data_IF_812702910988
#
_entry.id   IF_812702910988
#
_cell.length_a   1.000
_cell.length_b   1.000
_cell.length_c   1.000
_cell.angle_alpha   90.00
_cell.angle_beta   90.00
_cell.angle_gamma   90.00
#
_symmetry.space_group_name_H-M   'P 1'
#
loop_
_entity.id
_entity.type
_entity.pdbx_description
1 polymer ?
#
# COMPACT_ATOMS: atom_id res chain seq x y z
N UNK A 1 -16.91 -6.40 -31.25
CA UNK A 1 -16.11 -7.47 -30.06
C UNK A 1 -15.30 -6.24 -29.33
N UNK A 2 -15.58 -5.44 -28.28
CA UNK A 2 -15.05 -4.85 -27.03
C UNK A 2 -13.86 -5.13 -26.94
N UNK A 3 -12.63 -4.52 -27.29
CA UNK A 3 -11.39 -4.66 -27.36
C UNK A 3 -10.86 -3.86 -25.89
N UNK A 4 -11.32 -4.83 -24.58
CA UNK A 4 -11.06 -4.43 -23.33
C UNK A 4 -9.43 -4.63 -23.20
N UNK A 5 -8.66 -3.72 -23.23
CA UNK A 5 -7.02 -4.03 -22.90
C UNK A 5 -7.13 -3.76 -21.75
N UNK A 6 -6.54 -5.04 -21.38
CA UNK A 6 -5.77 -4.98 -19.11
C UNK A 6 -4.70 -3.85 -19.41
N UNK A 7 -5.42 -3.42 -18.07
CA UNK A 7 -4.20 -2.63 -17.47
C UNK A 7 -2.96 -3.32 -17.26
N UNK A 8 -1.55 -2.40 -17.92
CA UNK A 8 -0.43 -2.80 -17.50
C UNK A 8 -0.04 -2.72 -15.72
N UNK A 9 0.76 -3.59 -14.84
CA UNK A 9 0.89 -3.89 -13.54
C UNK A 9 1.28 -2.32 -13.63
N UNK A 10 2.08 -1.41 -13.78
CA UNK A 10 2.71 -0.24 -13.79
C UNK A 10 1.26 0.91 -13.31
N UNK A 11 0.39 0.81 -14.29
CA UNK A 11 -0.40 1.47 -14.49
C UNK A 11 -1.65 1.44 -13.41
N UNK A 12 -1.49 0.31 -12.69
CA UNK A 12 -2.82 -0.31 -11.70
C UNK A 12 -2.97 0.79 -10.48
N UNK A 13 -1.94 0.36 -9.55
CA UNK A 13 -1.72 1.67 -8.64
C UNK A 13 -1.84 3.13 -9.17
N UNK A 14 -1.91 3.38 -10.01
CA UNK A 14 -1.97 4.94 -11.06
C UNK A 14 -3.19 5.23 -10.95
N UNK A 15 -4.23 4.13 -11.21
CA UNK A 15 -5.58 3.93 -11.58
C UNK A 15 -6.53 4.31 -9.91
N UNK A 16 -5.84 3.58 -9.23
CA UNK A 16 -6.72 2.77 -7.93
C UNK A 16 -5.60 4.14 -6.83
N UNK A 17 -5.00 4.78 -7.38
CA UNK A 17 -4.60 6.37 -6.59
C UNK A 17 -5.99 7.52 -6.58
N UNK A 18 -5.97 7.43 -8.27
CA UNK A 18 -6.94 8.41 -8.91
C UNK A 18 -8.02 7.95 -8.34
N UNK A 19 -8.50 7.12 -7.76
CA UNK A 19 -9.70 6.85 -6.95
C UNK A 19 -9.96 6.78 -5.80
N UNK A 20 -9.15 7.45 -5.17
CA UNK A 20 -8.84 6.54 -3.90
C UNK A 20 -8.60 8.07 -2.60
N UNK A 21 -9.83 8.74 -2.40
CA UNK A 21 -9.49 9.89 -1.69
C UNK A 21 -9.28 9.52 -0.47
N UNK A 22 -8.92 8.78 0.84
CA UNK A 22 -8.12 8.42 1.27
C UNK A 22 -7.02 8.69 1.29
N UNK A 23 -6.62 7.97 0.23
CA UNK A 23 -4.79 7.61 0.10
C UNK A 23 -4.39 9.25 -0.22
N UNK A 24 -5.41 9.86 -1.20
CA UNK A 24 -4.73 11.29 -1.54
C UNK A 24 -5.38 11.91 -0.44
N UNK A 25 -6.11 12.32 0.70
CA UNK A 25 -5.85 13.31 1.91
C UNK A 25 -4.56 12.64 2.45
N UNK A 26 -3.67 11.11 2.63
CA UNK A 26 -3.07 10.76 3.01
C UNK A 26 -1.57 11.85 2.54
N UNK A 27 -1.95 11.79 1.16
CA UNK A 27 -0.61 12.32 0.35
C UNK A 27 0.26 11.66 0.11
N UNK A 28 -0.43 10.03 -0.10
CA UNK A 28 0.94 9.35 -0.50
C UNK A 28 1.18 9.37 -2.27
N UNK A 29 2.33 9.15 -2.47
CA UNK A 29 2.87 9.78 -3.54
C UNK A 29 3.49 7.84 -4.42
N UNK A 30 3.19 7.46 -5.72
CA UNK A 30 3.86 6.01 -5.41
C UNK A 30 5.24 6.58 -6.17
N UNK A 31 5.83 6.24 -5.94
CA UNK A 31 7.65 5.83 -6.33
C UNK A 31 8.52 5.06 -7.15
N UNK A 32 7.41 3.59 -7.01
CA UNK A 32 8.14 2.30 -7.91
C UNK A 32 6.81 1.69 -7.73
N UNK A 33 6.79 0.80 -9.24
CA UNK A 33 5.53 -0.15 -9.36
C UNK A 33 6.24 -1.26 -10.20
N UNK A 34 6.42 -2.39 -9.53
CA UNK A 34 6.63 -4.06 -10.86
C UNK A 34 5.38 -4.53 -10.17
N UNK A 35 5.13 -5.52 -11.31
CA UNK A 35 4.36 -6.56 -10.82
C UNK A 35 4.81 -6.95 -9.41
N UNK A 36 3.87 -7.20 -8.47
CA UNK A 36 3.92 -8.11 -7.16
C UNK A 36 4.65 -6.97 -6.22
N UNK A 37 5.16 -5.76 -6.56
CA UNK A 37 5.78 -4.66 -5.74
C UNK A 37 5.00 -3.68 -6.07
N UNK A 38 5.35 -2.70 -4.70
CA UNK A 38 4.70 -1.89 -4.78
C UNK A 38 5.75 -0.26 -3.97
N UNK A 39 5.99 0.78 -3.89
CA UNK A 39 7.01 1.44 -3.09
C UNK A 39 6.27 2.72 -3.35
N UNK A 40 5.83 3.20 -2.15
CA UNK A 40 5.07 4.96 -2.08
C UNK A 40 5.18 5.29 -0.82
N UNK A 41 5.41 6.69 -0.96
CA UNK A 41 5.95 7.52 0.06
C UNK A 41 4.98 8.52 0.98
N UNK A 42 5.21 9.25 2.00
CA UNK A 42 4.11 10.09 2.32
C UNK A 42 4.83 10.67 3.67
N UNK A 43 4.28 12.02 3.90
CA UNK A 43 4.92 12.91 5.18
C UNK A 43 3.43 13.12 6.38
N UNK A 44 4.53 12.65 7.28
CA UNK A 44 3.64 12.75 8.93
C UNK A 44 3.29 14.45 8.72
N UNK A 45 1.71 14.65 8.94
CA UNK A 45 1.28 15.86 8.82
C UNK A 45 0.74 16.31 10.39
N UNK A 46 0.43 17.44 10.67
CA UNK A 46 0.10 17.60 12.24
C UNK A 46 -1.16 16.95 12.29
N UNK A 47 -2.21 16.75 11.67
CA UNK A 47 -3.64 16.05 11.90
C UNK A 47 -3.70 14.57 11.58
N UNK A 48 -2.48 14.22 11.80
CA UNK A 48 -2.25 12.78 12.10
C UNK A 48 -1.87 12.72 13.07
N UNK A 49 -1.49 13.47 14.16
CA UNK A 49 -0.92 12.79 15.65
C UNK A 49 -1.86 12.45 16.39
N UNK A 50 -1.57 11.72 17.13
CA UNK A 50 -2.34 11.32 18.44
C UNK A 50 -2.47 12.34 19.50
N UNK A 51 -2.67 11.78 20.86
CA UNK A 51 -2.95 12.48 22.16
C UNK A 51 -1.32 12.68 22.62
N UNK A 52 -0.22 11.89 22.34
CA UNK A 52 0.98 11.88 22.41
C UNK A 52 1.69 12.77 21.93
N UNK A 53 1.35 13.68 20.67
CA UNK A 53 1.85 14.04 20.04
C UNK A 53 3.20 13.09 18.71
N UNK A 54 2.37 12.07 18.77
CA UNK A 54 3.02 11.11 17.67
C UNK A 54 2.44 10.64 16.75
N UNK A 55 2.85 10.13 15.77
CA UNK A 55 2.02 9.89 14.80
C UNK A 55 0.62 8.58 15.14
N UNK A 56 -0.11 8.92 14.51
CA UNK A 56 -1.50 7.66 14.90
C UNK A 56 -1.03 6.56 14.67
N UNK A 57 -0.88 5.25 15.32
CA UNK A 57 -0.48 4.36 15.01
C UNK A 57 -1.78 3.45 13.49
N UNK A 58 -2.77 3.77 13.74
CA UNK A 58 -3.63 3.91 11.99
C UNK A 58 -2.57 5.22 10.81
N UNK A 59 -1.63 5.60 10.82
CA UNK A 59 -0.88 6.37 10.02
C UNK A 59 -0.40 5.41 9.07
N UNK A 60 1.07 4.94 10.04
CA UNK A 60 1.71 3.87 9.28
C UNK A 60 1.20 2.81 8.95
N UNK A 61 -0.02 2.25 10.03
CA UNK A 61 -1.34 1.37 9.03
C UNK A 61 -1.50 1.62 7.54
N UNK A 62 -2.33 2.86 7.89
CA UNK A 62 -2.63 3.02 6.42
C UNK A 62 -1.86 3.01 5.43
N UNK A 63 0.01 3.51 5.51
CA UNK A 63 0.55 3.97 4.11
C UNK A 63 0.70 2.54 3.99
N UNK A 64 0.77 1.59 4.85
CA UNK A 64 1.72 0.29 4.64
C UNK A 64 0.11 -1.08 3.79
N UNK A 65 -0.69 -0.40 4.22
CA UNK A 65 -2.41 -1.22 3.62
C UNK A 65 -2.37 -0.54 2.11
N UNK A 66 -1.75 0.67 2.28
CA UNK A 66 -2.11 1.43 0.32
C UNK A 66 -0.78 0.85 -0.16
N UNK A 67 0.16 0.69 0.05
CA UNK A 67 1.24 -0.03 -0.35
C UNK A 67 0.99 -1.67 -0.87
N UNK A 68 0.11 -2.37 -0.03
CA UNK A 68 0.11 -3.67 0.02
C UNK A 68 -1.04 -4.01 -1.14
N UNK A 69 -2.02 -3.09 -0.92
CA UNK A 69 -3.11 -2.96 -1.90
C UNK A 69 -3.11 -3.16 -3.26
N UNK A 70 -1.89 -1.60 -3.76
CA UNK A 70 -1.41 -1.45 -4.57
C UNK A 70 -0.40 -2.27 -5.16
N UNK A 71 -0.09 -2.84 -4.16
CA UNK A 71 1.05 -3.95 -5.14
C UNK A 71 0.32 -5.89 -5.32
N UNK A 72 -1.01 -5.86 -4.66
CA UNK A 72 -1.56 -6.66 -4.98
C UNK A 72 -2.33 -7.48 -6.05
N UNK A 73 -2.69 -5.93 -6.51
CA UNK A 73 -3.60 -5.49 -8.04
C UNK A 73 -2.69 -5.50 -8.90
N UNK A 74 -1.39 -5.25 -9.12
CA UNK A 74 -0.64 -5.39 -9.90
C UNK A 74 -0.82 -6.39 -11.16
N UNK A 75 -1.14 -7.45 -9.94
CA UNK A 75 -1.52 -9.05 -10.99
C UNK A 75 -2.54 -9.24 -11.89
N UNK A 76 -3.42 -7.56 -12.00
CA UNK A 76 -4.50 -7.96 -13.07
C UNK A 76 -5.69 -8.00 -12.52
N UNK A 77 -6.08 -8.53 -11.21
CA UNK A 77 -7.43 -8.78 -10.31
C UNK A 77 -7.20 -8.14 -9.85
N UNK A 78 -9.14 -7.25 -9.34
CA UNK A 78 -8.96 -7.15 -7.93
C UNK A 78 -8.84 -7.23 -6.86
N UNK A 79 -8.09 -7.19 -5.87
CA UNK A 79 -7.82 -8.28 -4.41
C UNK A 79 -8.05 -7.49 -3.84
N UNK A 80 -8.29 -8.12 -2.68
CA UNK A 80 -8.89 -7.04 -1.63
C UNK A 80 -8.57 -7.74 -0.49
N UNK A 81 -8.31 -6.88 0.20
CA UNK A 81 -7.65 -7.26 1.84
C UNK A 81 -8.45 -7.94 2.78
N UNK A 82 -7.93 -9.08 3.38
CA UNK A 82 -8.85 -10.29 4.00
C UNK A 82 -8.20 -10.37 5.71
N UNK A 83 -6.94 -10.03 5.82
CA UNK A 83 -6.32 -10.38 6.82
C UNK A 83 -4.45 -9.18 7.19
N UNK A 84 -4.26 -8.61 8.38
CA UNK A 84 -3.37 -7.73 8.08
C UNK A 84 -2.63 -7.69 9.43
N UNK A 85 -1.55 -7.28 9.75
CA UNK A 85 -1.03 -7.03 10.85
C UNK A 85 0.31 -6.19 10.83
N UNK A 86 0.23 -5.78 12.04
CA UNK A 86 1.27 -4.51 11.99
C UNK A 86 2.31 -4.76 12.94
N UNK A 87 3.45 -4.16 12.72
CA UNK A 87 4.61 -4.36 14.35
C UNK A 87 4.64 -2.87 14.11
N UNK A 88 4.38 -2.18 15.00
CA UNK A 88 4.80 -0.46 15.47
C UNK A 88 6.21 -0.64 15.81
N UNK A 89 7.65 -0.35 15.23
CA UNK A 89 8.76 -0.88 15.86
C UNK A 89 9.07 0.75 16.51
N UNK A 90 9.09 2.04 15.49
CA UNK A 90 9.48 3.52 16.30
C UNK A 90 8.30 4.22 16.02
N UNK A 91 8.52 5.18 17.13
CA UNK A 91 7.57 6.25 17.12
C UNK A 91 7.70 7.58 16.22
N UNK A 92 6.63 7.54 15.39
CA UNK A 92 6.71 8.72 14.41
C UNK A 92 6.29 10.00 14.69
N UNK A 93 7.06 11.20 14.18
CA UNK A 93 6.78 12.58 14.50
C UNK A 93 6.10 13.10 13.10
N UNK A 94 5.46 14.41 13.35
CA UNK A 94 5.44 15.66 12.65
C UNK A 94 6.55 16.01 11.67
N UNK A 95 6.60 15.65 10.62
CA UNK A 95 7.72 16.21 9.23
C UNK A 95 8.43 14.71 9.09
N UNK A 96 8.09 13.25 9.43
CA UNK A 96 8.67 12.70 9.10
C UNK A 96 8.34 11.93 7.69
N UNK A 97 9.25 11.97 7.16
CA UNK A 97 9.03 11.62 5.31
C UNK A 97 9.43 9.75 5.76
N UNK A 98 8.22 8.84 5.18
CA UNK A 98 7.97 7.39 5.22
C UNK A 98 7.67 7.18 4.07
N UNK A 99 8.22 5.90 4.20
CA UNK A 99 8.71 4.80 2.87
C UNK A 99 7.80 3.67 3.08
N UNK A 100 6.68 2.95 2.20
CA UNK A 100 6.48 1.32 2.32
C UNK A 100 6.73 0.83 0.88
N UNK A 101 7.31 -0.08 1.18
CA UNK A 101 7.52 -0.92 0.08
C UNK A 101 6.71 -2.51 0.40
N UNK A 102 5.88 -2.66 -0.48
CA UNK A 102 5.13 -3.93 -0.77
C UNK A 102 5.82 -4.89 -1.58
N UNK A 103 6.18 -6.35 -1.12
CA UNK A 103 6.55 -7.20 -1.73
C UNK A 103 5.93 -8.27 -0.98
N UNK A 104 5.56 -9.24 -2.81
CA UNK A 104 4.87 -10.33 -2.65
C UNK A 104 5.95 -11.40 -2.46
N UNK A 105 4.89 -12.30 -1.57
CA UNK A 105 5.79 -13.79 -0.75
C UNK A 105 5.20 -14.40 -1.68
N UNK A 106 3.72 -14.85 -2.04
CA UNK A 106 3.26 -16.61 -2.21
C UNK A 106 2.60 -15.63 -3.45
N UNK A 107 1.69 -15.59 -4.51
CA UNK A 107 0.68 -15.81 -4.81
C UNK A 107 0.11 -17.20 -5.79
N UNK A 108 -0.79 -17.31 -4.85
CA UNK A 108 -1.63 -18.62 -5.42
C UNK A 108 -2.68 -18.12 -6.26
N UNK A 109 -3.77 -18.70 -6.86
CA UNK A 109 -5.14 -18.43 -7.38
C UNK A 109 -6.12 -17.84 -6.76
N UNK A 110 -6.14 -17.77 -5.61
CA UNK A 110 -7.45 -16.76 -4.96
C UNK A 110 -6.47 -16.39 -4.07
N UNK A 111 -5.66 -16.67 -3.09
CA UNK A 111 -5.11 -15.63 -2.15
C UNK A 111 -3.23 -15.27 -2.47
N UNK A 112 -3.19 -14.18 -1.87
CA UNK A 112 -1.63 -13.24 -2.14
C UNK A 112 -1.60 -12.88 -1.22
N UNK A 113 0.14 -13.59 -0.59
CA UNK A 113 0.92 -12.95 0.70
C UNK A 113 1.84 -11.51 0.28
N UNK A 114 1.49 -11.34 1.44
CA UNK A 114 2.54 -9.71 1.31
C UNK A 114 3.35 -9.17 2.29
N UNK A 115 4.34 -9.12 2.51
CA UNK A 115 5.16 -8.52 3.66
C UNK A 115 5.20 -6.45 3.31
N UNK A 116 5.22 -5.87 4.14
CA UNK A 116 5.35 -4.41 3.43
C UNK A 116 6.74 -4.15 4.96
N UNK A 117 7.42 -3.34 4.37
CA UNK A 117 8.56 -2.68 5.29
C UNK A 117 8.21 -1.05 4.98
N UNK A 118 7.87 -0.31 6.52
CA UNK A 118 7.82 1.09 6.21
C UNK A 118 9.04 1.63 6.54
N UNK A 119 9.86 2.25 6.45
CA UNK A 119 10.75 2.75 6.73
C UNK A 119 11.05 4.88 6.67
N UNK A 120 11.43 4.71 7.58
CA UNK A 120 11.94 6.84 7.75
C UNK A 120 13.47 6.64 7.34
N UNK A 121 14.00 7.09 6.02
CA UNK A 121 15.60 6.46 5.71
C UNK A 121 15.82 5.29 5.21
N UNK A 122 16.65 4.83 6.27
CA UNK A 122 17.37 3.53 6.27
C UNK A 122 16.41 2.62 7.60
N UNK A 123 16.11 3.58 8.32
CA UNK A 123 15.54 2.84 9.54
C UNK A 123 13.84 2.30 9.44
N UNK A 124 13.87 1.04 9.64
CA UNK A 124 12.55 0.39 9.54
C UNK A 124 11.74 0.57 10.54
N UNK A 125 10.54 1.26 10.58
CA UNK A 125 9.74 1.84 11.67
C UNK A 125 8.66 1.26 11.81
N UNK A 126 8.03 0.42 11.25
CA UNK A 126 7.18 -0.51 11.20
C UNK A 126 7.07 -1.80 10.03
N UNK A 127 6.69 -3.19 10.58
CA UNK A 127 6.56 -3.73 9.64
C UNK A 127 5.14 -4.90 9.21
N UNK A 128 4.59 -5.17 8.58
CA UNK A 128 3.36 -5.32 7.96
C UNK A 128 3.09 -6.44 7.06
N UNK A 129 2.05 -7.53 7.55
CA UNK A 129 2.01 -8.14 6.73
C UNK A 129 0.40 -8.40 6.34
N UNK A 130 0.40 -8.58 5.00
CA UNK A 130 -1.48 -8.97 4.82
C UNK A 130 -1.35 -10.12 3.75
N UNK A 131 -2.57 -10.55 3.45
CA UNK A 131 -3.24 -11.40 2.70
C UNK A 131 -4.06 -10.79 1.93
N UNK A 132 -4.66 -11.16 0.88
CA UNK A 132 -5.44 -10.99 -0.31
C UNK A 132 -6.25 -12.14 -0.57
N UNK A 133 -7.77 -11.51 -1.19
CA UNK A 133 -8.43 -12.81 -1.88
C UNK A 133 -8.20 -12.16 -2.91
N UNK A 134 -7.97 -13.01 -4.11
CA UNK A 134 -7.82 -12.61 -5.90
C UNK A 134 -9.09 -12.78 -6.10
N UNK A 135 -10.09 -11.99 -6.70
CA UNK A 135 -11.24 -11.75 -7.49
C UNK A 135 -11.03 -12.37 -8.76
N UNK A 136 -12.01 -12.54 -9.56
CA UNK A 136 -12.14 -12.79 -11.10
C UNK A 136 -12.30 -11.88 -11.62
N UNK A 137 -12.99 -10.67 -11.25
CA UNK A 137 -12.53 -9.24 -11.98
C UNK A 137 -11.20 -8.37 -12.40
N UNK A 138 -11.25 -8.50 -13.43
CA UNK A 138 -9.87 -7.73 -13.95
C UNK A 138 -9.64 -6.23 -14.05
N UNK A 139 -8.78 -5.57 -13.78
CA UNK A 139 -8.41 -4.57 -14.13
C UNK A 139 -8.32 -4.11 -15.65
N UNK A 140 -9.19 -2.84 -16.17
CA UNK A 140 -9.61 -2.18 -17.44
C UNK A 140 -9.34 -1.29 -17.68
N UNK A 141 -8.84 -0.83 -18.60
CA UNK A 141 -8.58 0.67 -18.91
C UNK A 141 -10.16 1.80 -19.07
#
# INVERSE_FOLDING_TARGET
MENTSHLPPNEIPKKMLSLDPFSQWLGIKILEVEKGRCKVAMTVRKEMLNSMNKAHGGIAYSLADTAFGFAANTHGKYAVSIETSINHIEALNEGDYLTAESVIEKVGNKLGFHIVEVKRGEELVALFKGVVYRTSKDWKE
#
